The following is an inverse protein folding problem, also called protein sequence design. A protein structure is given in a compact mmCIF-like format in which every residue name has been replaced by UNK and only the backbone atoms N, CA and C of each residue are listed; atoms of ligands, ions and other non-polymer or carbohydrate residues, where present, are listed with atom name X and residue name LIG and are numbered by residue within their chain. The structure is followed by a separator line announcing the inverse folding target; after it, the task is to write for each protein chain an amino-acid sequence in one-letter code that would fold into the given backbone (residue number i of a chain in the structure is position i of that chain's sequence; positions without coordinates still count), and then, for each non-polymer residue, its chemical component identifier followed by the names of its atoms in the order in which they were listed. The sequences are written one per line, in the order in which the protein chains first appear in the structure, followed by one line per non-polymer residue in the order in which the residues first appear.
data_IF_193004869757
#
_entry.id   IF_193004869757
#
_cell.length_a   1.000
_cell.length_b   1.000
_cell.length_c   1.000
_cell.angle_alpha   90.00
_cell.angle_beta   90.00
_cell.angle_gamma   90.00
#
_symmetry.space_group_name_H-M   'P 1'
#
loop_
_entity.id
_entity.type
_entity.pdbx_description
1 polymer ?
#
# COMPACT_ATOMS: atom_id res chain seq x y z
N UNK A 1 12.49 -62.18 -18.06
CA UNK A 1 11.42 -62.12 -17.61
C UNK A 1 12.04 -60.77 -17.03
N UNK A 2 13.14 -60.62 -16.40
CA UNK A 2 13.53 -59.17 -15.85
C UNK A 2 13.78 -57.96 -15.83
N UNK A 3 14.11 -58.00 -17.11
CA UNK A 3 14.62 -56.77 -18.00
C UNK A 3 13.52 -55.95 -18.60
N UNK A 4 12.28 -56.59 -18.65
CA UNK A 4 10.99 -56.58 -18.76
C UNK A 4 10.69 -55.53 -17.89
N UNK A 5 9.93 -56.13 -16.91
CA UNK A 5 10.08 -55.49 -15.38
C UNK A 5 11.01 -53.91 -15.44
N UNK A 6 12.06 -53.69 -15.17
CA UNK A 6 13.22 -52.97 -15.11
C UNK A 6 13.09 -52.12 -16.23
N UNK A 7 12.57 -52.11 -17.50
CA UNK A 7 11.90 -51.12 -18.55
C UNK A 7 10.99 -50.43 -18.20
N UNK A 8 10.02 -51.24 -17.73
CA UNK A 8 8.67 -50.43 -17.15
C UNK A 8 8.94 -49.70 -15.73
N UNK A 9 9.26 -50.14 -14.92
CA UNK A 9 9.62 -49.00 -14.05
C UNK A 9 10.41 -47.80 -14.03
N UNK A 10 11.43 -47.94 -14.91
CA UNK A 10 12.01 -46.80 -15.66
C UNK A 10 11.16 -45.92 -16.52
N UNK A 11 10.91 -46.31 -16.84
CA UNK A 11 9.56 -45.92 -18.03
C UNK A 11 8.03 -44.88 -16.60
N UNK A 12 8.01 -45.57 -15.54
CA UNK A 12 6.83 -45.20 -14.45
C UNK A 12 7.81 -44.04 -13.64
N UNK A 13 9.15 -44.29 -13.66
CA UNK A 13 9.80 -43.47 -12.39
C UNK A 13 10.08 -41.43 -13.96
N UNK A 14 10.32 -42.07 -14.97
CA UNK A 14 10.32 -41.03 -15.84
C UNK A 14 9.54 -39.87 -15.73
N UNK A 15 8.14 -40.91 -16.34
CA UNK A 15 6.68 -40.23 -16.12
C UNK A 15 6.43 -39.35 -15.01
N UNK A 16 6.32 -40.07 -13.61
CA UNK A 16 6.19 -39.26 -12.57
C UNK A 16 7.29 -38.24 -12.40
N UNK A 17 8.51 -37.87 -12.80
CA UNK A 17 9.58 -36.45 -12.59
C UNK A 17 8.64 -35.45 -13.38
N UNK A 18 7.94 -35.94 -14.85
CA UNK A 18 7.85 -35.33 -15.60
C UNK A 18 6.28 -34.21 -15.24
N UNK A 19 5.54 -35.46 -14.33
CA UNK A 19 4.42 -34.77 -13.61
C UNK A 19 4.20 -33.97 -12.91
N UNK A 20 5.50 -34.38 -11.87
CA UNK A 20 5.56 -33.44 -10.68
C UNK A 20 6.28 -31.81 -10.95
N UNK A 21 7.00 -32.40 -12.32
CA UNK A 21 8.09 -31.00 -12.71
C UNK A 21 6.19 -29.79 -13.39
N UNK A 22 5.82 -30.70 -14.04
CA UNK A 22 4.38 -29.66 -14.67
C UNK A 22 3.66 -29.01 -13.65
N UNK A 23 3.23 -29.63 -12.66
CA UNK A 23 2.48 -29.02 -11.53
C UNK A 23 3.75 -28.39 -10.67
N UNK A 24 4.72 -27.70 -10.76
CA UNK A 24 5.52 -27.14 -10.15
C UNK A 24 5.87 -25.97 -11.26
N UNK A 25 5.21 -26.06 -12.86
CA UNK A 25 5.50 -25.01 -13.65
C UNK A 25 3.92 -24.44 -13.14
N UNK A 26 2.93 -25.32 -13.28
CA UNK A 26 1.36 -24.47 -13.41
C UNK A 26 1.22 -24.02 -12.37
N UNK A 27 2.19 -24.71 -10.83
CA UNK A 27 1.40 -23.57 -9.62
C UNK A 27 2.32 -22.43 -9.33
N UNK A 28 3.68 -22.41 -9.96
CA UNK A 28 4.65 -21.19 -10.22
C UNK A 28 3.67 -20.07 -11.44
N UNK A 29 3.08 -20.71 -12.45
CA UNK A 29 2.63 -19.65 -13.47
C UNK A 29 1.20 -19.18 -13.16
N UNK A 30 0.75 -20.16 -11.79
CA UNK A 30 -0.91 -19.70 -11.05
C UNK A 30 -0.64 -18.64 -10.08
N UNK A 31 0.74 -18.43 -9.10
CA UNK A 31 0.94 -17.86 -7.95
C UNK A 31 1.28 -16.35 -8.88
N UNK A 32 1.97 -16.51 -9.98
CA UNK A 32 2.50 -14.84 -10.60
C UNK A 32 1.11 -14.42 -11.34
N UNK A 33 0.10 -15.44 -11.32
CA UNK A 33 -1.44 -14.41 -11.83
C UNK A 33 -2.10 -14.00 -11.14
N UNK A 34 -2.11 -14.62 -9.66
CA UNK A 34 -3.34 -14.29 -9.15
C UNK A 34 -2.27 -12.77 -7.77
N UNK A 35 -1.16 -12.61 -8.31
CA UNK A 35 -0.59 -11.45 -7.62
C UNK A 35 -0.36 -10.45 -8.83
N UNK A 36 -1.32 -9.57 -9.23
CA UNK A 36 -1.07 -8.47 -10.06
C UNK A 36 -0.29 -7.87 -9.97
N UNK A 37 1.06 -7.85 -11.10
CA UNK A 37 2.13 -7.08 -11.25
C UNK A 37 2.29 -5.84 -11.25
N UNK A 38 1.13 -5.31 -11.38
CA UNK A 38 0.68 -3.65 -11.32
C UNK A 38 0.13 -3.21 -10.24
N UNK A 39 1.28 -3.63 -9.00
CA UNK A 39 0.90 -3.32 -7.72
C UNK A 39 1.93 -2.55 -7.12
N UNK A 40 3.07 -1.66 -7.85
CA UNK A 40 4.38 -1.12 -6.81
C UNK A 40 3.56 -0.31 -5.60
N UNK A 41 4.56 -0.50 -4.47
CA UNK A 41 4.50 0.16 -3.06
C UNK A 41 4.55 1.80 -3.45
N UNK A 42 5.11 1.87 -4.44
CA UNK A 42 5.45 3.25 -4.65
C UNK A 42 4.33 4.45 -4.93
N UNK A 43 3.39 3.99 -5.89
CA UNK A 43 2.46 4.38 -6.40
C UNK A 43 1.31 5.27 -5.21
N UNK A 44 0.89 4.21 -4.06
CA UNK A 44 -0.35 4.46 -3.15
C UNK A 44 0.31 5.12 -2.32
N UNK A 45 2.22 5.15 -2.02
CA UNK A 45 2.72 5.61 -0.96
C UNK A 45 2.91 7.22 -1.49
N UNK A 46 3.16 7.52 -2.63
CA UNK A 46 3.26 8.66 -3.18
C UNK A 46 2.39 9.40 -2.81
N UNK A 47 1.01 9.27 -3.52
CA UNK A 47 -0.08 9.79 -3.29
C UNK A 47 -0.58 9.81 -2.02
N UNK A 48 -0.76 9.32 -0.98
CA UNK A 48 -0.97 9.16 0.60
C UNK A 48 0.23 10.44 0.99
N UNK A 49 1.22 9.99 0.90
CA UNK A 49 2.41 11.69 1.04
C UNK A 49 2.10 12.93 0.67
N UNK A 50 1.49 13.03 -0.78
CA UNK A 50 1.38 13.98 -1.11
C UNK A 50 -0.15 14.49 -0.12
N UNK A 51 -1.16 13.46 -0.44
CA UNK A 51 -2.52 14.03 0.55
C UNK A 51 -2.15 14.48 1.70
N UNK A 52 -1.09 14.03 2.48
CA UNK A 52 -1.05 14.42 4.00
C UNK A 52 -0.27 16.14 3.74
N UNK A 53 0.82 16.55 2.44
CA UNK A 53 1.54 17.19 2.54
C UNK A 53 0.90 18.74 1.55
N UNK A 54 -0.16 18.17 1.06
CA UNK A 54 -0.20 19.29 0.42
C UNK A 54 -0.93 20.67 0.48
N UNK A 55 -0.48 21.57 0.16
CA UNK A 55 -0.92 22.78 0.90
C UNK A 55 -2.05 23.69 0.43
N UNK A 56 -2.02 23.64 -0.98
CA UNK A 56 -3.22 24.14 -1.61
C UNK A 56 -4.63 24.04 -1.33
N UNK A 57 -4.79 22.44 -0.53
CA UNK A 57 -6.73 21.76 -0.53
C UNK A 57 -6.43 20.89 -1.04
N UNK A 58 -7.69 20.11 -2.06
CA UNK A 58 -7.93 19.27 -2.70
C UNK A 58 -7.96 19.66 -3.94
N UNK A 59 -6.72 19.32 -4.38
CA UNK A 59 -6.20 19.41 -6.14
C UNK A 59 -6.70 18.44 -7.30
N UNK A 60 -7.08 18.90 -8.57
CA UNK A 60 -7.85 18.18 -9.21
C UNK A 60 -6.60 16.78 -9.63
N UNK A 61 -5.65 17.10 -9.31
CA UNK A 61 -4.29 15.73 -9.78
C UNK A 61 -4.93 14.97 -8.23
N UNK A 62 -4.90 15.33 -7.23
CA UNK A 62 -5.07 14.49 -6.15
C UNK A 62 -6.49 13.82 -6.67
N UNK A 63 -7.25 14.26 -6.63
CA UNK A 63 -8.78 13.89 -6.89
C UNK A 63 -9.34 12.58 -7.90
N UNK A 64 -7.81 12.52 -8.64
CA UNK A 64 -7.89 11.14 -10.05
C UNK A 64 -7.55 9.88 -9.19
N UNK A 65 -6.93 10.15 -7.76
CA UNK A 65 -5.74 9.24 -6.93
C UNK A 65 -6.83 8.82 -5.45
N UNK A 66 -7.23 9.63 -5.14
CA UNK A 66 -7.71 9.63 -3.27
C UNK A 66 -9.24 10.41 -3.90
N UNK A 67 -9.96 9.71 -2.33
CA UNK A 67 -11.34 10.99 -1.99
C UNK A 67 -11.40 12.13 -1.43
N UNK A 68 -11.80 12.97 -1.45
CA UNK A 68 -11.97 14.20 -1.00
C UNK A 68 -12.26 13.53 0.47
N UNK A 69 -13.07 12.82 1.09
CA UNK A 69 -13.16 12.37 2.57
C UNK A 69 -11.50 12.17 2.75
N UNK A 70 -10.67 11.26 2.53
CA UNK A 70 -9.87 10.48 2.62
C UNK A 70 -9.02 11.72 2.99
N UNK A 71 -8.84 12.30 1.84
CA UNK A 71 -8.07 13.89 1.49
C UNK A 71 -8.31 14.79 3.39
N UNK A 72 -9.34 15.04 3.67
CA UNK A 72 -9.88 15.67 5.10
C UNK A 72 -9.33 15.16 5.58
N UNK A 73 -9.55 13.82 5.54
CA UNK A 73 -8.71 13.07 7.45
C UNK A 73 -7.38 13.35 7.87
N UNK A 74 -6.56 13.00 6.38
CA UNK A 74 -4.99 12.77 6.27
C UNK A 74 -4.10 14.60 6.18
N UNK A 75 -4.99 14.99 5.16
CA UNK A 75 -3.97 16.56 5.24
C UNK A 75 -3.72 17.06 6.44
N UNK A 76 -2.65 17.75 7.28
CA UNK A 76 -2.16 18.43 7.99
C UNK A 76 -2.90 19.42 8.35
N UNK A 77 -2.71 20.28 7.08
CA UNK A 77 -3.36 21.73 7.21
C UNK A 77 -4.90 21.91 7.09
N UNK A 78 -5.88 21.04 7.56
CA UNK A 78 -6.88 21.04 7.40
C UNK A 78 -7.57 21.76 8.50
N UNK A 79 -6.51 22.02 9.69
CA UNK A 79 -6.57 22.64 10.64
C UNK A 79 -5.65 23.90 11.21
N UNK A 80 -7.04 24.89 11.65
CA UNK A 80 -6.72 26.40 10.98
C UNK A 80 -5.78 27.01 12.01
N UNK A 81 -4.76 26.21 13.09
CA UNK A 81 -3.69 26.58 13.60
C UNK A 81 -2.35 26.60 12.34
N UNK A 82 -2.28 25.66 11.71
CA UNK A 82 -1.22 25.93 10.51
C UNK A 82 -0.85 26.86 9.92
N UNK A 83 -2.33 27.12 9.14
CA UNK A 83 -2.38 28.21 8.12
C UNK A 83 -1.76 29.32 9.02
N UNK A 84 -1.83 29.57 10.24
CA UNK A 84 -1.75 30.99 10.55
C UNK A 84 -0.63 30.92 11.27
N UNK A 85 0.10 30.56 11.87
CA UNK A 85 1.25 30.10 12.93
C UNK A 85 2.66 30.15 11.78
N UNK A 86 2.45 30.35 10.82
CA UNK A 86 4.11 30.71 10.22
C UNK A 86 5.43 31.44 10.89
N UNK A 87 6.49 31.19 10.72
CA UNK A 87 7.02 29.94 10.47
C UNK A 87 6.87 28.92 11.29
N UNK A 88 7.04 27.55 10.39
CA UNK A 88 7.11 26.39 11.50
C UNK A 88 8.12 25.25 10.41
N UNK A 89 8.50 24.39 11.09
CA UNK A 89 8.91 22.90 10.99
C UNK A 89 8.70 21.62 10.79
N UNK A 90 8.21 21.03 9.67
CA UNK A 90 7.27 19.68 9.41
C UNK A 90 8.51 18.38 9.24
N UNK A 91 8.56 17.66 10.40
CA UNK A 91 9.24 16.78 10.53
C UNK A 91 8.24 15.34 10.03
N UNK A 92 8.01 14.36 9.02
CA UNK A 92 7.38 13.83 8.65
C UNK A 92 7.77 12.34 7.83
N UNK A 93 7.62 11.13 8.59
CA UNK A 93 7.88 9.98 8.24
C UNK A 93 6.49 9.33 7.79
N UNK A 94 6.46 8.49 6.53
CA UNK A 94 5.37 7.39 6.30
C UNK A 94 6.64 6.32 6.18
N UNK A 95 5.54 5.34 6.41
CA UNK A 95 6.07 4.08 5.78
C UNK A 95 4.72 2.54 5.82
N UNK A 96 5.32 2.01 4.68
CA UNK A 96 4.06 0.80 4.61
C UNK A 96 4.45 -0.16 5.31
N UNK A 97 3.40 -0.24 5.94
CA UNK A 97 3.34 -1.80 6.56
C UNK A 97 2.93 -3.18 6.43
N UNK A 98 2.20 -3.11 5.94
CA UNK A 98 1.78 -4.48 5.14
C UNK A 98 0.66 -3.99 3.87
N UNK A 99 0.26 -5.41 3.05
CA UNK A 99 -0.78 -4.83 1.99
C UNK A 99 -1.62 -6.31 1.43
N UNK A 100 -2.50 -6.22 2.03
CA UNK A 100 -3.63 -7.04 1.52
C UNK A 100 -4.78 -7.08 0.39
N UNK A 101 -4.79 -8.08 -0.35
CA UNK A 101 -5.36 -7.99 -1.62
C UNK A 101 -6.87 -8.93 -0.81
N UNK A 102 -7.87 -8.66 -0.91
CA UNK A 102 -9.39 -9.25 -0.38
C UNK A 102 -10.55 -8.81 -1.49
N UNK A 103 -11.43 -9.80 -1.98
CA UNK A 103 -12.45 -9.67 -3.02
C UNK A 103 -12.17 -8.23 -4.09
N UNK A 104 -11.25 -8.23 -4.35
CA UNK A 104 -11.06 -7.03 -5.41
C UNK A 104 -10.67 -5.57 -5.00
N UNK A 105 -10.16 -5.49 -3.58
CA UNK A 105 -9.91 -4.45 -3.21
C UNK A 105 -8.58 -4.81 -2.35
N UNK A 106 -7.57 -3.78 -2.40
CA UNK A 106 -6.26 -3.46 -1.78
C UNK A 106 -6.44 -3.06 -0.29
N UNK A 107 -6.00 -3.69 0.47
CA UNK A 107 -5.68 -2.60 2.03
C UNK A 107 -4.42 -2.08 2.42
N UNK A 108 -3.85 -0.89 2.27
CA UNK A 108 -2.44 -0.70 2.58
C UNK A 108 -2.32 -0.23 3.64
N UNK A 109 -1.47 -0.98 4.56
CA UNK A 109 -1.54 -0.33 5.92
C UNK A 109 -0.46 0.27 6.43
N UNK A 110 -0.10 1.74 6.94
CA UNK A 110 0.77 2.60 6.47
C UNK A 110 0.98 3.22 7.98
N UNK A 111 2.39 3.32 8.39
CA UNK A 111 2.54 3.87 9.77
C UNK A 111 3.48 5.45 9.38
N UNK A 112 2.80 6.24 10.22
CA UNK A 112 3.54 7.60 10.17
C UNK A 112 3.45 8.63 11.23
N UNK A 113 4.92 8.83 11.31
CA UNK A 113 4.84 10.01 12.58
C UNK A 113 5.25 11.67 11.85
N UNK A 114 4.13 12.83 13.14
CA UNK A 114 4.31 14.04 12.10
C UNK A 114 4.64 14.77 13.57
N UNK A 115 5.79 15.22 13.84
CA UNK A 115 6.07 16.66 14.46
C UNK A 115 6.20 18.05 13.54
N UNK A 116 5.41 18.78 14.34
CA UNK A 116 5.32 20.12 13.73
C UNK A 116 5.48 20.82 14.71
N UNK A 117 6.56 21.53 14.25
CA UNK A 117 7.42 23.06 15.38
C UNK A 117 7.53 23.84 14.83
N UNK A 118 7.10 24.79 15.99
CA UNK A 118 7.29 26.79 15.74
C UNK A 118 8.84 27.04 15.49
N UNK A 119 9.17 28.48 15.32
CA UNK A 119 10.82 28.65 15.21
C UNK A 119 11.24 28.71 16.96
N UNK A 120 10.35 28.43 17.57
CA UNK A 120 10.69 28.39 19.11
C UNK A 120 10.56 26.80 19.89
N UNK A 121 10.71 25.92 18.60
CA UNK A 121 10.41 24.57 18.76
C UNK A 121 9.24 24.17 19.84
N UNK A 122 8.40 25.12 20.08
CA UNK A 122 7.21 24.34 20.17
C UNK A 122 6.05 23.74 19.21
N UNK A 123 5.81 22.56 19.87
CA UNK A 123 4.80 22.08 18.93
C UNK A 123 3.24 22.53 18.98
N UNK A 124 2.94 22.53 17.58
CA UNK A 124 1.85 23.19 17.32
C UNK A 124 1.42 22.38 16.54
N UNK A 125 -0.12 22.41 16.45
CA UNK A 125 -1.55 21.53 15.31
C UNK A 125 -2.08 20.70 15.93
N UNK A 126 -3.39 19.85 15.34
CA UNK A 126 -4.12 18.50 16.43
C UNK A 126 -2.74 17.54 16.25
N UNK A 127 -2.86 17.37 15.02
CA UNK A 127 -2.06 15.81 14.52
C UNK A 127 -0.53 16.37 15.04
N UNK A 128 0.13 16.91 15.58
CA UNK A 128 1.57 17.03 16.08
C UNK A 128 1.80 16.78 16.97
N UNK A 129 3.00 15.81 16.89
CA UNK A 129 3.23 14.75 18.06
C UNK A 129 3.29 13.69 18.04
N UNK A 130 2.07 12.81 16.60
CA UNK A 130 2.04 11.96 16.61
C UNK A 130 3.22 10.75 16.01
N UNK A 131 3.31 9.36 16.91
CA UNK A 131 4.43 8.92 16.82
C UNK A 131 3.66 7.23 16.21
N UNK A 132 4.29 6.70 15.36
CA UNK A 132 3.68 5.24 14.97
C UNK A 132 2.55 5.17 14.66
N UNK A 133 1.70 6.18 14.27
CA UNK A 133 0.14 5.60 14.23
C UNK A 133 -0.07 5.08 13.14
N UNK A 134 -0.55 3.94 12.98
CA UNK A 134 -0.96 3.20 12.14
C UNK A 134 -2.60 3.50 11.23
N UNK A 135 -2.01 3.28 10.03
CA UNK A 135 -3.62 3.84 9.26
C UNK A 135 -3.94 3.22 7.67
N UNK A 136 -4.89 2.43 7.69
CA UNK A 136 -5.62 1.31 6.85
C UNK A 136 -5.97 2.14 5.69
N UNK A 137 -5.42 2.12 4.60
CA UNK A 137 -5.95 2.90 3.51
C UNK A 137 -6.78 1.60 2.24
N UNK A 138 -7.87 1.91 2.29
CA UNK A 138 -8.46 1.18 0.81
C UNK A 138 -8.96 1.30 -0.16
N UNK A 139 -8.07 0.77 -1.19
CA UNK A 139 -7.69 1.02 -2.58
C UNK A 139 -8.46 0.28 -3.08
N UNK A 140 -8.99 0.70 -4.78
CA UNK A 140 -9.68 -0.11 -5.09
C UNK A 140 -9.75 0.31 -6.85
N UNK A 141 -9.12 -0.65 -7.28
CA UNK A 141 -9.61 -0.42 -9.02
C UNK A 141 -10.69 0.07 -9.99
N UNK A 142 -10.41 1.39 -9.98
CA UNK A 142 -12.02 1.88 -11.11
C UNK A 142 -11.19 2.55 -12.68
N UNK A 143 -12.06 1.63 -13.34
CA UNK A 143 -11.75 1.92 -15.08
C UNK A 143 -9.97 1.28 -15.06
N UNK A 144 -9.18 1.21 -14.15
CA UNK A 144 -8.09 1.35 -14.79
C UNK A 144 -7.18 1.44 -13.91
N UNK A 145 -7.58 2.69 -13.02
CA UNK A 145 -6.63 3.09 -12.56
C UNK A 145 -6.93 2.66 -10.61
N UNK A 146 -5.63 2.40 -9.85
CA UNK A 146 -6.06 2.83 -8.09
C UNK A 146 -6.38 3.64 -8.03
N UNK A 147 -7.14 3.75 -7.04
CA UNK A 147 -8.10 4.99 -6.19
C UNK A 147 -8.22 4.52 -4.94
N UNK A 148 -7.52 5.61 -3.96
CA UNK A 148 -7.86 5.32 -2.82
C UNK A 148 -9.46 5.64 -1.90
N UNK A 149 -10.12 5.14 -1.26
CA UNK A 149 -11.50 5.54 -1.02
C UNK A 149 -12.43 5.68 -0.32
N UNK A 150 -10.92 5.14 1.27
CA UNK A 150 -11.25 5.12 2.02
C UNK A 150 -9.76 4.97 3.20
N UNK A 151 -9.90 5.15 4.32
CA UNK A 151 -9.04 4.81 5.61
C UNK A 151 -9.75 5.33 6.85
N UNK A 152 -8.97 4.25 7.94
CA UNK A 152 -8.99 4.56 9.05
C UNK A 152 -7.60 4.27 9.93
N UNK A 153 -7.70 4.83 11.34
CA UNK A 153 -6.41 4.83 12.12
C UNK A 153 -7.01 3.51 12.77
N UNK A 154 -6.01 2.21 13.02
CA UNK A 154 -6.17 1.86 13.76
C UNK A 154 -5.49 2.12 15.11
N UNK A 155 -6.80 2.30 16.73
CA UNK A 155 -6.78 2.95 17.72
C UNK A 155 -6.49 1.38 18.88
#
# INVERSE_FOLDING_TARGET
MFDKVKKTSKKNIILSIGIILCLCIVSSYGYTKFTPRWFSSTDTYAVVKEGFLTRQGYTNELSKHMSPQVFKRINIYQYGDLNRKKPYKIDFTLKEDSRRYKNGVVYVKMIYSLKIMDLQNIQIGPKSGSHGITNTFTVKNKNGVWYIIDNWEDL
#
